data_IF_951571941612
#
_entry.id   IF_951571941612
#
_cell.length_a   1.000
_cell.length_b   1.000
_cell.length_c   1.000
_cell.angle_alpha   90.00
_cell.angle_beta   90.00
_cell.angle_gamma   90.00
#
_symmetry.space_group_name_H-M   'P 1'
#
loop_
_entity.id
_entity.type
_entity.pdbx_description
1 polymer ?
#
# COMPACT_ATOMS: atom_id res chain seq x y z
N UNK A 1 -5.60 26.73 -4.48
CA UNK A 1 -5.32 24.86 -5.01
C UNK A 1 -4.87 24.17 -4.52
N UNK A 2 -5.59 22.97 -4.29
CA UNK A 2 -4.84 21.45 -3.53
C UNK A 2 -3.70 21.34 -4.49
N UNK A 3 -2.42 21.28 -3.28
CA UNK A 3 -0.84 20.64 -3.41
C UNK A 3 -1.02 19.25 -4.31
N UNK A 4 -0.04 18.89 -5.24
CA UNK A 4 0.13 17.74 -5.42
C UNK A 4 0.05 16.57 -5.23
N UNK A 5 0.47 16.83 -3.71
CA UNK A 5 0.62 15.87 -2.60
C UNK A 5 -0.85 16.00 -1.87
N UNK A 6 -1.65 16.50 -2.03
CA UNK A 6 -2.85 16.43 -1.67
C UNK A 6 -4.10 16.01 -2.46
N UNK A 7 -3.53 15.89 -3.59
CA UNK A 7 -4.53 15.41 -4.87
C UNK A 7 -3.77 13.62 -4.26
N UNK A 8 -2.54 13.30 -4.57
CA UNK A 8 -2.09 12.09 -3.96
C UNK A 8 -3.00 11.37 -2.51
N UNK A 9 -2.92 11.79 -2.19
CA UNK A 9 -3.48 11.63 -0.65
C UNK A 9 -5.18 11.32 -1.10
N UNK A 10 -5.76 12.33 -1.29
CA UNK A 10 -7.19 12.58 -1.71
C UNK A 10 -7.54 10.91 -2.66
N UNK A 11 -6.40 10.58 -4.02
CA UNK A 11 -7.25 9.46 -4.62
C UNK A 11 -6.31 8.48 -4.48
N UNK A 12 -5.47 8.07 -3.59
CA UNK A 12 -4.66 7.39 -3.11
C UNK A 12 -4.85 5.69 -3.18
N UNK A 13 -6.30 5.82 -3.22
CA UNK A 13 -7.31 4.30 -3.35
C UNK A 13 -7.51 4.08 -4.74
N UNK A 14 -7.09 5.09 -5.79
CA UNK A 14 -7.44 5.00 -6.94
C UNK A 14 -6.58 4.58 -7.81
N UNK A 15 -4.67 5.15 -6.84
CA UNK A 15 -3.83 4.78 -7.80
C UNK A 15 -3.72 3.32 -8.38
N UNK A 16 -4.02 2.43 -7.53
CA UNK A 16 -3.86 0.59 -7.97
C UNK A 16 -4.38 0.46 -8.97
N UNK A 17 -5.75 1.31 -9.37
CA UNK A 17 -6.74 0.47 -10.39
C UNK A 17 -6.00 0.00 -11.74
N UNK A 18 -4.82 0.63 -12.08
CA UNK A 18 -4.15 0.63 -13.67
C UNK A 18 -3.41 -0.88 -13.30
N UNK A 19 -3.00 -0.96 -11.95
CA UNK A 19 -1.61 -1.92 -12.04
C UNK A 19 -3.23 -3.21 -11.94
N UNK A 20 -3.91 -3.35 -11.33
CA UNK A 20 -4.91 -4.28 -11.18
C UNK A 20 -5.72 -4.36 -12.50
N UNK A 21 -5.82 -3.64 -13.18
CA UNK A 21 -6.55 -3.97 -14.34
C UNK A 21 -5.23 -4.20 -15.59
N UNK A 22 -3.95 -4.29 -15.30
CA UNK A 22 -2.45 -4.94 -16.03
C UNK A 22 -2.45 -5.95 -15.72
N UNK A 23 -2.63 -6.33 -14.50
CA UNK A 23 -2.86 -7.73 -13.88
C UNK A 23 -3.74 -8.94 -14.43
N UNK A 24 -5.05 -7.93 -14.82
CA UNK A 24 -6.44 -8.90 -14.67
C UNK A 24 -6.04 -9.69 -16.24
N UNK A 25 -5.95 -7.82 -17.30
CA UNK A 25 -5.59 -8.66 -18.81
C UNK A 25 -4.22 -9.22 -18.88
N UNK A 26 -3.49 -9.11 -18.53
CA UNK A 26 -1.69 -9.90 -18.73
C UNK A 26 -1.92 -11.25 -18.21
N UNK A 27 -2.67 -11.27 -17.32
CA UNK A 27 -2.65 -12.39 -15.75
C UNK A 27 -2.12 -13.59 -16.71
N UNK A 28 -1.25 -14.32 -16.04
CA UNK A 28 -1.00 -15.48 -16.19
C UNK A 28 -0.47 -16.56 -15.21
N UNK A 29 -1.52 -16.69 -14.35
CA UNK A 29 -0.41 -16.95 -13.04
C UNK A 29 -0.02 -18.51 -13.21
N UNK A 30 0.65 -18.85 -12.41
CA UNK A 30 1.44 -20.26 -11.88
C UNK A 30 1.09 -20.63 -10.58
N UNK A 31 1.21 -21.81 -9.99
CA UNK A 31 1.23 -22.10 -9.07
C UNK A 31 2.09 -22.12 -8.13
N UNK A 32 3.60 -21.98 -8.72
CA UNK A 32 4.61 -21.24 -7.92
C UNK A 32 4.14 -19.57 -7.73
N UNK A 33 4.02 -19.13 -8.68
CA UNK A 33 4.19 -17.51 -8.81
C UNK A 33 3.22 -17.08 -7.33
N UNK A 34 1.84 -17.81 -7.26
CA UNK A 34 0.99 -17.95 -6.50
C UNK A 34 1.46 -18.05 -5.12
N UNK A 35 2.01 -19.23 -4.51
CA UNK A 35 3.05 -19.37 -3.42
C UNK A 35 3.85 -18.82 -2.92
N UNK A 36 4.72 -17.94 -4.00
CA UNK A 36 5.66 -16.87 -4.00
C UNK A 36 4.84 -16.05 -3.36
N UNK A 37 3.84 -14.93 -4.27
CA UNK A 37 3.67 -13.80 -3.89
C UNK A 37 2.34 -13.44 -2.58
N UNK A 38 1.74 -15.11 -2.43
CA UNK A 38 1.09 -14.97 -1.45
C UNK A 38 1.60 -14.46 0.35
N UNK A 39 3.38 -15.12 -0.09
CA UNK A 39 4.11 -14.51 1.36
C UNK A 39 4.11 -13.34 1.89
N UNK A 40 4.73 -12.15 0.41
CA UNK A 40 4.67 -10.77 1.14
C UNK A 40 2.96 -10.25 0.99
N UNK A 41 1.96 -10.84 0.20
CA UNK A 41 0.75 -10.56 0.61
C UNK A 41 0.22 -10.45 1.93
N UNK A 42 0.66 -11.88 2.50
CA UNK A 42 -0.16 -12.12 4.04
C UNK A 42 1.18 -11.44 5.35
N UNK A 43 2.56 -10.98 5.20
CA UNK A 43 3.00 -10.38 5.83
C UNK A 43 2.31 -9.06 5.83
N UNK A 44 2.17 -8.28 4.40
CA UNK A 44 1.70 -7.04 4.28
C UNK A 44 0.40 -6.87 5.28
N UNK A 45 -0.50 -7.78 5.32
CA UNK A 45 -1.90 -7.61 5.62
C UNK A 45 -2.08 -8.29 7.24
N UNK A 46 -1.19 -8.76 7.77
CA UNK A 46 -0.94 -8.84 9.05
C UNK A 46 -0.10 -7.62 9.72
N UNK A 47 1.22 -6.53 8.79
CA UNK A 47 0.92 -5.34 9.27
C UNK A 47 -0.01 -4.78 9.48
N UNK A 48 -1.09 -4.69 8.07
CA UNK A 48 -1.89 -3.80 8.21
C UNK A 48 -2.76 -3.85 9.76
N UNK A 49 -2.99 -5.37 9.74
CA UNK A 49 -4.38 -6.17 10.89
C UNK A 49 -3.10 -5.17 12.50
N UNK A 50 -2.25 -5.51 12.64
CA UNK A 50 -1.25 -4.73 13.44
C UNK A 50 -1.64 -3.31 13.92
N UNK A 51 -1.48 -2.62 12.83
CA UNK A 51 -1.47 -1.24 12.57
C UNK A 51 -3.02 -0.80 13.03
N UNK A 52 -4.21 -1.78 12.48
CA UNK A 52 -5.38 -1.18 12.79
C UNK A 52 -5.70 -1.44 13.87
N UNK A 53 -4.98 -2.39 14.58
CA UNK A 53 -5.55 -3.17 16.21
C UNK A 53 -4.74 -2.07 16.94
N UNK A 54 -3.94 -1.33 16.84
CA UNK A 54 -3.61 0.04 17.77
C UNK A 54 -4.03 1.46 17.40
N UNK A 55 -4.25 1.56 15.93
CA UNK A 55 -4.84 2.94 15.89
C UNK A 55 -6.34 3.13 16.02
N UNK A 56 -6.92 2.17 15.80
CA UNK A 56 -8.38 2.13 15.75
C UNK A 56 -9.06 2.65 14.76
N UNK A 57 -10.11 3.90 15.22
CA UNK A 57 -10.92 4.26 14.15
C UNK A 57 -10.44 6.11 14.00
N UNK A 58 -9.09 5.64 14.40
CA UNK A 58 -8.23 7.04 14.16
C UNK A 58 -7.54 7.16 12.67
N UNK A 59 -8.10 5.44 11.84
CA UNK A 59 -7.15 5.20 10.55
C UNK A 59 -8.32 6.05 9.84
N UNK A 60 -9.64 6.42 10.25
CA UNK A 60 -10.43 6.93 9.06
C UNK A 60 -10.36 8.47 9.10
N UNK A 61 -9.10 8.33 8.31
CA UNK A 61 -8.85 10.21 7.79
C UNK A 61 -9.45 10.01 6.33
N UNK A 62 -10.70 10.19 6.40
CA UNK A 62 -11.31 10.24 4.88
C UNK A 62 -11.45 12.01 4.78
N UNK A 63 -11.11 12.79 4.64
CA UNK A 63 -11.29 14.22 4.87
C UNK A 63 -10.32 15.12 4.75
N UNK A 64 -9.30 14.91 6.18
CA UNK A 64 -8.58 15.64 6.30
C UNK A 64 -7.25 15.10 6.41
N UNK A 65 -6.19 15.89 6.15
CA UNK A 65 -4.62 15.39 6.77
C UNK A 65 -4.56 15.18 7.85
N UNK A 66 -4.53 14.41 8.57
CA UNK A 66 -3.56 14.08 9.91
C UNK A 66 -4.47 13.77 11.08
N UNK A 67 -4.13 12.66 12.01
CA UNK A 67 -5.18 12.25 12.67
C UNK A 67 -4.90 13.18 13.94
N UNK A 68 -6.31 13.42 15.13
CA UNK A 68 -6.37 14.05 15.63
C UNK A 68 -5.51 13.59 16.88
N UNK A 69 -5.05 12.58 17.20
CA UNK A 69 -3.80 12.19 17.86
C UNK A 69 -2.85 11.16 17.03
N UNK A 70 -1.49 10.82 17.25
CA UNK A 70 -0.77 10.73 16.68
C UNK A 70 -0.28 9.33 17.82
N UNK A 71 -0.44 7.76 17.09
CA UNK A 71 -0.01 6.57 17.68
C UNK A 71 0.94 6.51 17.79
N UNK A 72 1.43 6.16 19.52
CA UNK A 72 3.41 5.87 19.43
C UNK A 72 3.61 4.27 19.35
N UNK A 73 2.32 3.34 19.75
CA UNK A 73 1.93 1.90 20.19
C UNK A 73 2.67 1.06 19.23
N UNK A 74 2.57 -0.05 18.99
CA UNK A 74 2.83 -1.01 18.32
C UNK A 74 3.65 -0.85 17.07
N UNK A 75 3.09 -1.11 15.57
CA UNK A 75 3.82 -0.78 14.48
C UNK A 75 4.28 0.94 14.41
N UNK A 76 3.44 1.62 15.13
CA UNK A 76 3.66 3.04 14.68
C UNK A 76 4.36 3.52 15.65
N UNK A 77 5.37 2.78 16.65
CA UNK A 77 6.62 2.91 17.21
C UNK A 77 7.85 3.06 16.24
N UNK A 78 7.43 2.21 15.02
CA UNK A 78 8.97 2.10 14.02
C UNK A 78 8.94 2.85 12.95
N UNK A 79 7.66 3.25 12.42
CA UNK A 79 7.29 3.62 10.86
C UNK A 79 5.94 4.59 11.40
N UNK A 80 5.86 6.21 10.79
CA UNK A 80 4.61 6.48 10.68
C UNK A 80 3.51 6.18 10.40
N UNK A 81 3.72 5.51 9.04
CA UNK A 81 2.40 4.52 8.49
C UNK A 81 2.95 3.44 8.20
N UNK A 82 3.14 2.57 8.70
CA UNK A 82 2.80 0.84 8.58
C UNK A 82 1.49 0.56 7.89
N UNK A 83 0.44 1.04 7.37
CA UNK A 83 -0.23 0.48 6.73
C UNK A 83 0.21 0.76 4.98
N UNK A 84 1.01 1.61 4.98
CA UNK A 84 1.38 1.91 3.80
C UNK A 84 2.60 0.72 3.60
N UNK A 85 2.94 0.27 4.52
CA UNK A 85 4.01 -0.86 3.91
C UNK A 85 3.66 -1.82 3.70
N UNK A 86 1.94 -2.12 4.60
CA UNK A 86 1.39 -3.50 4.46
C UNK A 86 0.62 -3.27 2.95
N UNK A 87 0.47 -2.12 2.33
CA UNK A 87 -0.43 -1.87 0.69
C UNK A 87 0.82 -2.18 -0.07
N UNK A 88 1.92 -1.82 0.02
CA UNK A 88 3.19 -1.72 -0.50
C UNK A 88 3.43 -3.53 -1.06
N UNK A 89 3.41 -4.34 0.49
CA UNK A 89 3.42 -5.33 -0.08
C UNK A 89 2.43 -6.23 -0.19
N UNK A 90 1.21 -6.09 -0.05
CA UNK A 90 0.07 -6.68 -1.05
C UNK A 90 0.47 -6.28 -2.33
N UNK A 91 0.32 -5.26 -2.73
CA UNK A 91 0.43 -5.20 -4.43
C UNK A 91 1.77 -5.59 -5.20
N UNK A 92 3.07 -5.79 -4.30
CA UNK A 92 3.98 -6.16 -4.54
C UNK A 92 3.61 -8.22 -4.72
N UNK A 93 3.12 -8.50 -3.96
CA UNK A 93 2.31 -9.87 -3.50
C UNK A 93 1.59 -10.25 -5.14
N UNK A 94 0.47 -9.09 -4.67
CA UNK A 94 -0.16 -9.43 -6.11
C UNK A 94 0.19 -9.54 -7.49
N UNK A 95 1.17 -8.66 -7.60
CA UNK A 95 1.88 -8.37 -9.02
C UNK A 95 2.53 -9.45 -9.16
N UNK A 96 3.58 -10.08 -8.41
CA UNK A 96 4.03 -11.52 -8.35
C UNK A 96 2.91 -12.47 -8.49
N UNK A 97 2.33 -12.64 -8.03
CA UNK A 97 0.46 -13.93 -8.10
C UNK A 97 -0.08 -13.83 -9.63
N UNK A 98 -0.65 -12.07 -10.12
CA UNK A 98 -1.02 -12.29 -11.19
C UNK A 98 0.04 -13.22 -12.28
N UNK A 99 1.36 -12.91 -12.33
CA UNK A 99 2.21 -13.66 -13.18
C UNK A 99 1.82 -12.41 -14.50
N UNK A 100 1.13 -11.18 -14.36
CA UNK A 100 1.53 -9.64 -15.78
C UNK A 100 2.95 -9.20 -15.46
N UNK A 101 3.11 -9.32 -16.78
CA UNK A 101 4.14 -8.02 -17.11
C UNK A 101 5.51 -8.67 -16.18
N UNK A 102 6.04 -10.00 -15.62
CA UNK A 102 7.00 -10.22 -14.44
C UNK A 102 8.34 -9.61 -15.51
N UNK A 103 8.99 -9.02 -14.39
CA UNK A 103 9.19 -8.77 -13.45
C UNK A 103 8.53 -7.13 -13.60
N UNK A 104 8.37 -6.62 -14.61
CA UNK A 104 8.27 -4.97 -14.29
C UNK A 104 6.95 -4.52 -13.89
N UNK A 105 5.76 -5.56 -13.82
CA UNK A 105 4.58 -5.21 -12.88
C UNK A 105 5.00 -4.74 -11.16
N UNK A 106 5.55 -5.91 -10.61
CA UNK A 106 5.22 -6.12 -8.76
C UNK A 106 6.38 -5.11 -8.93
N UNK A 107 7.94 -4.73 -9.84
CA UNK A 107 8.76 -3.88 -9.54
C UNK A 107 8.32 -2.27 -10.12
N UNK A 108 7.46 -2.02 -10.69
CA UNK A 108 6.69 -1.04 -11.00
C UNK A 108 5.75 -0.60 -9.58
N UNK A 109 5.17 -0.99 -9.52
CA UNK A 109 4.05 -1.14 -8.02
C UNK A 109 4.90 -0.91 -7.13
N UNK A 110 6.16 -1.49 -6.72
CA UNK A 110 7.23 -1.93 -5.67
C UNK A 110 7.78 -0.26 -5.28
N UNK A 111 8.18 0.30 -6.79
CA UNK A 111 9.10 1.69 -6.81
C UNK A 111 7.40 3.00 -6.46
N UNK A 112 6.98 2.98 -7.66
CA UNK A 112 5.61 3.91 -7.20
C UNK A 112 4.68 3.59 -6.09
N UNK A 113 4.56 2.75 -5.47
CA UNK A 113 3.85 3.03 -4.28
C UNK A 113 4.92 3.28 -3.09
N UNK A 114 5.69 3.24 -3.40
CA UNK A 114 6.58 3.70 -1.65
C UNK A 114 6.99 5.40 -2.35
N UNK A 115 7.09 6.02 -3.84
CA UNK A 115 7.09 7.11 -4.21
C UNK A 115 5.80 7.58 -3.50
N UNK A 116 4.85 7.44 -3.81
CA UNK A 116 3.54 7.91 -3.60
C UNK A 116 3.45 8.11 -1.99
N UNK A 117 3.77 7.05 -1.40
CA UNK A 117 3.25 7.10 0.28
C UNK A 117 4.73 8.17 1.12
N UNK A 118 5.41 7.74 0.54
CA UNK A 118 6.66 8.73 1.12
C UNK A 118 6.09 10.37 0.80
N UNK A 119 5.64 10.67 -0.43
CA UNK A 119 5.00 12.14 -0.85
C UNK A 119 3.93 12.16 0.30
N UNK A 120 3.40 11.16 0.19
CA UNK A 120 2.05 11.36 1.55
C UNK A 120 2.56 11.52 2.78
N UNK A 121 3.03 11.19 3.17
CA UNK A 121 3.86 11.08 4.95
C UNK A 121 4.67 12.08 4.92
N UNK A 122 5.25 12.67 4.17
CA UNK A 122 5.61 14.45 4.12
C UNK A 122 4.51 15.31 4.18
N UNK A 123 3.62 14.99 4.32
CA UNK A 123 2.56 16.39 4.60
C UNK A 123 2.09 15.87 6.03
N UNK A 124 2.11 14.85 6.70
CA UNK A 124 1.74 14.34 8.06
C UNK A 124 3.04 14.99 8.95
N UNK A 125 4.00 15.51 8.23
CA UNK A 125 4.61 16.33 8.90
C UNK A 125 4.86 17.46 9.21
#
# INVERSE_FOLDING_TARGET
MASFKELLFTYRSYTPIPFVVLALVFGRPTSALLLMGVMPALAGEAIRLWGVAYAGSLTRATGNVGAPSVVMAGPYAHVRNPLYIGNILMYVGFGVMSNALVPWLPLVALLFFSWQYRSIVSLEE
#
